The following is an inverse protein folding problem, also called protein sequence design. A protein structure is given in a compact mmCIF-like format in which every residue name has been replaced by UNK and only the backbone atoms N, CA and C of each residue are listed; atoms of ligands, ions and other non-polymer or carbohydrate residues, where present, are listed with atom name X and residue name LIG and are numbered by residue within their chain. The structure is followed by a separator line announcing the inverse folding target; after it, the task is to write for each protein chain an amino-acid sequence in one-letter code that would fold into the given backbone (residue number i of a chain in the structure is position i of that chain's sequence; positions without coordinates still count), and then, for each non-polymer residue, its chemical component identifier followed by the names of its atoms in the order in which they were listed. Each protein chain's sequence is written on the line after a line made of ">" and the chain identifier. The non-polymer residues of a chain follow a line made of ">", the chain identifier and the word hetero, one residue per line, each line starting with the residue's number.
data_IF_963671049392
#
_entry.id   IF_963671049392
#
_cell.length_a   1.000
_cell.length_b   1.000
_cell.length_c   1.000
_cell.angle_alpha   90.00
_cell.angle_beta   90.00
_cell.angle_gamma   90.00
#
_symmetry.space_group_name_H-M   'P 1'
#
loop_
_entity.id
_entity.type
_entity.pdbx_description
1 polymer ?
#
# COMPACT_ATOMS: atom_id res chain seq x y z
N UNK A 1 -18.13 6.95 5.34
CA UNK A 1 -18.01 7.09 6.27
C UNK A 1 -18.80 6.78 7.57
N UNK A 2 -18.38 5.55 7.87
CA UNK A 2 -19.12 4.74 9.52
C UNK A 2 -17.88 3.94 9.66
N UNK A 3 -17.28 4.98 10.17
CA UNK A 3 -15.88 3.70 11.44
C UNK A 3 -16.27 2.56 12.32
N UNK A 4 -16.78 1.73 12.01
CA UNK A 4 -16.82 0.52 12.78
C UNK A 4 -15.53 0.25 13.40
N UNK A 5 -15.35 0.53 14.26
CA UNK A 5 -13.72 0.14 15.32
C UNK A 5 -14.60 -0.81 15.73
N UNK A 6 -14.37 -2.51 15.14
CA UNK A 6 -15.08 -3.55 15.98
C UNK A 6 -14.14 -3.73 17.22
N UNK A 7 -13.22 -2.78 18.34
CA UNK A 7 -12.53 -3.39 19.64
C UNK A 7 -13.45 -4.62 20.35
N UNK A 8 -13.11 -5.83 19.95
CA UNK A 8 -12.99 -7.31 20.92
C UNK A 8 -11.75 -6.38 22.25
N UNK A 9 -12.63 -6.05 23.20
CA UNK A 9 -11.54 -6.25 24.19
C UNK A 9 -12.06 -7.21 24.90
N UNK A 10 -10.95 -8.66 24.65
CA UNK A 10 -10.32 -9.46 25.01
C UNK A 10 -9.33 -8.38 26.08
N UNK A 11 -9.76 -8.31 27.19
CA UNK A 11 -9.29 -8.49 28.66
C UNK A 11 -8.21 -9.81 28.90
N UNK A 12 -6.99 -9.52 27.79
CA UNK A 12 -6.11 -10.90 28.49
C UNK A 12 -5.53 -10.01 29.95
N UNK A 13 -5.59 -10.38 31.22
CA UNK A 13 -5.06 -9.89 32.25
C UNK A 13 -3.74 -10.54 32.07
N UNK A 14 -3.11 -9.58 31.86
CA UNK A 14 -1.39 -9.67 32.15
C UNK A 14 -0.91 -9.91 33.36
N UNK A 15 -1.24 -11.26 33.98
CA UNK A 15 -0.42 -11.01 35.20
C UNK A 15 0.88 -12.04 34.73
N UNK A 16 1.50 -10.43 34.63
CA UNK A 16 3.20 -10.05 34.97
C UNK A 16 3.79 -10.89 34.30
N UNK A 17 4.24 -11.05 32.62
CA UNK A 17 5.02 -11.27 31.96
C UNK A 17 5.74 -9.78 31.54
N UNK A 18 7.24 -9.44 31.92
CA UNK A 18 7.87 -8.64 31.30
C UNK A 18 8.25 -9.00 29.92
N UNK A 19 8.10 -7.80 29.42
CA UNK A 19 8.27 -7.80 27.71
C UNK A 19 9.50 -8.64 27.72
N UNK A 20 9.33 -9.71 26.55
CA UNK A 20 10.99 -9.66 25.97
C UNK A 20 11.68 -8.94 25.26
N UNK A 21 12.87 -9.60 25.03
CA UNK A 21 13.56 -9.05 24.51
C UNK A 21 13.28 -8.84 22.82
N UNK A 22 13.12 -8.19 21.88
CA UNK A 22 12.71 -8.34 20.35
C UNK A 22 13.82 -7.55 19.85
N UNK A 23 13.47 -8.57 18.56
CA UNK A 23 14.44 -7.12 17.80
C UNK A 23 13.49 -6.88 16.46
N UNK A 24 13.26 -5.49 15.85
CA UNK A 24 12.14 -5.06 15.22
C UNK A 24 13.23 -4.32 14.03
N UNK A 25 12.67 -4.69 12.81
CA UNK A 25 13.21 -4.10 11.44
C UNK A 25 12.38 -3.73 10.49
N UNK A 26 12.45 -2.95 10.16
CA UNK A 26 11.22 -1.85 9.26
C UNK A 26 12.42 -1.02 8.14
N UNK A 27 12.52 -1.54 6.99
CA UNK A 27 13.12 -0.82 6.31
C UNK A 27 12.06 0.19 5.37
N UNK A 28 10.78 0.10 5.61
CA UNK A 28 9.56 1.01 5.01
C UNK A 28 9.74 1.95 5.40
N UNK A 29 10.29 3.18 4.59
CA UNK A 29 10.01 4.36 4.28
C UNK A 29 8.59 4.66 4.54
N UNK A 30 7.49 5.58 5.40
CA UNK A 30 6.28 5.93 5.33
C UNK A 30 5.83 6.77 5.07
N UNK A 31 5.10 7.67 4.32
CA UNK A 31 5.22 8.81 4.00
C UNK A 31 3.33 8.94 4.12
N UNK A 32 3.46 9.59 5.38
CA UNK A 32 1.81 9.91 5.50
C UNK A 32 1.39 11.07 5.59
N UNK A 33 0.16 11.60 5.20
CA UNK A 33 -0.25 13.22 5.71
C UNK A 33 -1.26 13.41 4.28
N UNK A 34 -1.84 14.71 4.38
CA UNK A 34 -2.76 15.43 3.27
C UNK A 34 -1.56 15.81 2.48
N UNK A 35 -2.15 15.24 0.87
CA UNK A 35 -1.28 15.86 0.05
C UNK A 35 -0.08 15.34 -0.42
N UNK A 36 0.70 14.18 0.06
CA UNK A 36 1.93 14.17 0.37
C UNK A 36 2.33 12.86 -1.03
N UNK A 37 0.86 13.00 -2.29
CA UNK A 37 1.16 11.76 -2.75
C UNK A 37 2.10 12.74 -4.30
N UNK A 38 2.38 14.13 -4.13
CA UNK A 38 2.90 14.38 -4.66
C UNK A 38 4.63 14.83 -4.64
N UNK A 39 5.32 13.84 -3.79
CA UNK A 39 6.42 13.36 -3.22
C UNK A 39 7.23 12.39 -4.22
N UNK A 40 6.10 11.76 -4.65
CA UNK A 40 5.98 10.15 -5.51
C UNK A 40 7.07 10.59 -7.06
N UNK A 41 7.02 12.01 -7.33
CA UNK A 41 8.36 11.99 -8.26
C UNK A 41 9.82 12.15 -7.27
N UNK A 42 9.63 12.18 -6.47
CA UNK A 42 11.12 12.48 -5.88
C UNK A 42 11.76 11.19 -5.00
N UNK A 43 9.92 10.51 -4.62
CA UNK A 43 10.65 9.10 -3.83
C UNK A 43 11.18 8.19 -4.84
N UNK A 44 10.43 8.21 -6.15
CA UNK A 44 10.72 7.00 -7.25
C UNK A 44 11.89 7.46 -8.33
N UNK A 45 12.56 6.66 -8.30
CA UNK A 45 14.06 6.99 -9.41
C UNK A 45 13.42 7.63 -10.70
N UNK A 46 14.24 8.30 -11.00
CA UNK A 46 13.83 9.20 -12.40
C UNK A 46 13.72 8.34 -13.74
N UNK A 47 14.38 6.94 -13.74
CA UNK A 47 14.41 6.58 -14.85
C UNK A 47 14.29 5.14 -14.76
N UNK A 48 13.01 5.36 -13.34
CA UNK A 48 12.47 3.83 -13.31
C UNK A 48 11.37 4.00 -14.36
N UNK A 49 11.48 2.24 -14.60
CA UNK A 49 10.06 1.94 -15.15
C UNK A 49 9.02 1.42 -14.21
N UNK A 50 7.94 1.44 -13.88
CA UNK A 50 7.26 1.44 -13.01
C UNK A 50 5.97 0.82 -13.80
N UNK A 51 5.46 -0.04 -13.09
CA UNK A 51 4.12 -0.60 -12.84
C UNK A 51 3.51 -0.74 -11.70
N UNK A 52 2.00 -0.36 -12.15
CA UNK A 52 1.23 -0.06 -11.02
C UNK A 52 0.05 -1.05 -10.90
N UNK A 53 0.48 -1.98 -10.11
CA UNK A 53 -0.83 -2.83 -10.06
C UNK A 53 -2.16 -2.70 -8.64
N UNK A 54 -3.12 -2.66 -9.33
CA UNK A 54 -4.33 -2.82 -8.40
C UNK A 54 -5.51 -3.80 -8.36
N UNK A 55 -6.42 -3.96 -7.87
CA UNK A 55 -7.15 -4.91 -6.95
C UNK A 55 -8.73 -4.87 -7.84
N UNK A 56 -9.80 -4.93 -7.74
CA UNK A 56 -10.98 -4.60 -8.37
C UNK A 56 -11.88 -3.72 -8.51
N UNK A 57 -10.71 -2.60 -9.26
CA UNK A 57 -11.19 -1.65 -9.73
C UNK A 57 -11.42 -0.24 -9.03
N UNK A 58 -11.82 -0.24 -7.87
CA UNK A 58 -12.26 0.76 -7.12
C UNK A 58 -10.87 1.98 -6.75
N UNK A 59 -9.83 1.91 -6.76
CA UNK A 59 -8.58 2.76 -7.46
C UNK A 59 -8.81 3.66 -8.29
N UNK A 60 -8.97 2.85 -9.08
CA UNK A 60 -9.36 3.51 -10.80
C UNK A 60 -10.40 4.36 -10.42
N UNK A 61 -11.74 3.95 -10.46
CA UNK A 61 -12.89 4.76 -10.49
C UNK A 61 -13.04 5.78 -9.43
N UNK A 62 -12.12 5.57 -8.17
CA UNK A 62 -11.82 6.84 -7.19
C UNK A 62 -10.86 8.30 -7.73
N UNK A 63 -10.56 7.89 -9.02
CA UNK A 63 -9.18 8.64 -9.95
C UNK A 63 -8.12 8.60 -9.42
N UNK A 64 -7.49 7.80 -8.42
CA UNK A 64 -6.38 7.80 -7.87
C UNK A 64 -5.52 7.03 -8.72
N UNK A 65 -5.60 6.26 -9.33
CA UNK A 65 -4.60 5.88 -10.06
C UNK A 65 -4.43 6.76 -11.40
N UNK A 66 -5.08 7.36 -11.65
CA UNK A 66 -4.61 8.50 -12.40
C UNK A 66 -3.89 9.83 -12.00
N UNK A 67 -4.31 10.26 -11.17
CA UNK A 67 -3.01 10.98 -9.36
C UNK A 67 -1.68 10.38 -9.82
N UNK A 68 -1.55 8.94 -9.31
CA UNK A 68 -0.69 8.46 -9.37
C UNK A 68 0.17 8.37 -10.68
N UNK A 69 -0.36 8.41 -11.93
CA UNK A 69 0.38 8.39 -12.83
C UNK A 69 0.91 9.96 -13.11
N UNK A 70 -0.10 10.80 -12.87
CA UNK A 70 0.44 12.54 -12.67
C UNK A 70 1.56 12.60 -12.30
N UNK A 71 1.60 11.90 -10.84
CA UNK A 71 2.72 12.41 -9.96
C UNK A 71 3.68 11.35 -10.32
N UNK A 72 3.73 9.91 -11.20
CA UNK A 72 5.03 9.76 -11.77
C UNK A 72 5.70 10.74 -12.84
N UNK A 73 4.96 11.13 -13.29
CA UNK A 73 5.69 12.58 -14.13
C UNK A 73 5.80 11.62 -15.68
N UNK A 74 7.07 11.81 -16.21
CA UNK A 74 7.28 11.14 -17.32
C UNK A 74 8.29 10.23 -17.60
N UNK A 75 7.77 9.02 -16.27
CA UNK A 75 8.38 8.04 -16.67
C UNK A 75 7.50 7.03 -17.13
N UNK A 76 8.19 5.49 -17.78
CA UNK A 76 8.12 4.71 -18.09
C UNK A 76 6.16 4.15 -17.22
N UNK A 77 5.25 4.29 -17.53
CA UNK A 77 3.98 3.17 -16.78
C UNK A 77 3.32 2.66 -17.30
N UNK A 78 3.58 1.33 -16.66
CA UNK A 78 2.27 0.47 -17.07
C UNK A 78 1.41 -0.05 -16.12
N UNK A 79 0.17 -0.76 -16.21
CA UNK A 79 -0.57 -0.98 -15.54
C UNK A 79 -1.22 -2.15 -15.59
N UNK A 80 -1.19 -3.21 -14.14
CA UNK A 80 -2.15 -4.08 -14.14
C UNK A 80 -2.98 -4.48 -13.55
N UNK A 81 -4.65 -4.56 -13.53
CA UNK A 81 -5.09 -4.06 -13.21
C UNK A 81 -5.89 -5.97 -12.73
N UNK A 82 -7.21 -6.10 -11.99
CA UNK A 82 -8.09 -7.63 -11.91
C UNK A 82 -6.98 -8.08 -10.83
N UNK A 83 -6.14 -7.49 -10.01
CA UNK A 83 -6.16 -8.93 -8.37
C UNK A 83 -6.78 -9.10 -7.70
N UNK A 84 -7.10 -9.76 -7.60
CA UNK A 84 -8.38 -10.48 -6.97
C UNK A 84 -7.87 -10.65 -5.42
N UNK A 85 -8.73 -10.11 -4.50
CA UNK A 85 -8.44 -10.19 -3.08
C UNK A 85 -7.79 -11.13 -2.38
N UNK A 86 -7.98 -12.39 -2.63
CA UNK A 86 -6.74 -13.65 -1.96
C UNK A 86 -6.59 -13.58 -4.09
N UNK A 87 -5.26 -13.66 -4.01
CA UNK A 87 -4.34 -13.76 -5.09
C UNK A 87 -3.70 -14.96 -5.52
N UNK A 88 -4.47 -15.91 -6.44
CA UNK A 88 -3.88 -17.73 -6.51
C UNK A 88 -2.69 -17.78 -7.37
N UNK A 89 -1.77 -18.70 -7.07
CA UNK A 89 -0.08 -18.40 -7.32
C UNK A 89 -0.50 -18.17 -8.71
N UNK A 90 -1.14 -19.14 -9.69
CA UNK A 90 -1.13 -18.84 -11.15
C UNK A 90 -1.26 -16.99 -11.53
N UNK A 91 -2.11 -16.04 -10.81
CA UNK A 91 -1.97 -15.09 -11.39
C UNK A 91 -0.60 -14.19 -11.12
N UNK A 92 0.25 -14.76 -10.23
CA UNK A 92 1.57 -13.91 -10.18
C UNK A 92 2.36 -14.43 -11.56
N UNK A 93 2.54 -15.53 -11.71
CA UNK A 93 2.81 -16.00 -13.09
C UNK A 93 2.59 -14.83 -14.63
N UNK A 94 1.55 -14.30 -14.73
CA UNK A 94 1.20 -13.26 -15.44
C UNK A 94 1.93 -11.76 -15.25
N UNK A 95 2.15 -11.23 -14.22
CA UNK A 95 2.52 -10.09 -13.80
C UNK A 95 4.18 -10.08 -14.23
#
# INVERSE_FOLDING_TARGET
>A
CIILIWIHISICRINGGCMYNFDFYNPTHIVFGKDRLDELDTLVPKDAKVLITYGGGSAVHSGLIDRIVKALGNRKVEQFGGIEPNPSLELYKNI
#
